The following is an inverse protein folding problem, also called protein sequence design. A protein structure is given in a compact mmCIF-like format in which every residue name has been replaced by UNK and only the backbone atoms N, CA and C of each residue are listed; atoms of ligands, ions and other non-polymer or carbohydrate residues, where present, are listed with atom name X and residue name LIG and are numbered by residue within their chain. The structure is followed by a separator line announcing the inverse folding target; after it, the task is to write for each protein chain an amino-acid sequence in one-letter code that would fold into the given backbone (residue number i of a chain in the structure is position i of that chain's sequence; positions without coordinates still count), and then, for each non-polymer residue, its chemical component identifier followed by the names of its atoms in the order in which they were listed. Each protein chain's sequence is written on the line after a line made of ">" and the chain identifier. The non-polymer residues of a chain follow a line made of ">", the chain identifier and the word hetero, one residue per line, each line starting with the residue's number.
data_IF_810639791143
#
_entry.id   IF_810639791143
#
_cell.length_a   1.000
_cell.length_b   1.000
_cell.length_c   1.000
_cell.angle_alpha   90.00
_cell.angle_beta   90.00
_cell.angle_gamma   90.00
#
_symmetry.space_group_name_H-M   'P 1'
#
loop_
_entity.id
_entity.type
_entity.pdbx_description
1 polymer ?
#
# COMPACT_ATOMS: atom_id res chain seq x y z
N UNK A 1 18.35 6.33 -14.40
CA UNK A 1 16.52 6.22 -15.01
C UNK A 1 15.94 5.84 -14.06
N UNK A 2 14.91 6.33 -13.36
CA UNK A 2 13.77 6.39 -12.62
C UNK A 2 12.52 4.91 -12.96
N UNK A 3 13.33 4.09 -13.00
CA UNK A 3 12.27 2.87 -13.60
C UNK A 3 11.00 2.54 -13.41
N UNK A 4 10.06 2.59 -13.88
CA UNK A 4 8.77 2.37 -13.49
C UNK A 4 8.83 0.70 -13.72
N UNK A 5 8.54 -0.13 -12.35
CA UNK A 5 9.08 -1.49 -12.22
C UNK A 5 7.07 -1.88 -11.87
N UNK A 6 6.94 -2.76 -12.33
CA UNK A 6 5.34 -4.07 -11.81
C UNK A 6 5.67 -3.96 -10.71
N UNK A 7 4.95 -4.28 -9.40
CA UNK A 7 5.02 -4.56 -8.29
C UNK A 7 3.00 -5.04 -8.23
N UNK A 8 3.16 -5.93 -7.23
CA UNK A 8 1.58 -6.66 -6.69
C UNK A 8 1.58 -6.70 -4.81
N UNK A 9 0.32 -6.11 -4.75
CA UNK A 9 0.54 -5.95 -3.15
C UNK A 9 0.27 -7.75 -2.58
N UNK A 10 0.51 -7.88 -1.15
CA UNK A 10 0.66 -9.45 -1.05
C UNK A 10 -0.08 -9.01 0.03
N UNK A 11 -1.56 -10.13 0.97
CA UNK A 11 -2.01 -9.80 2.07
C UNK A 11 -3.13 -8.51 2.29
N UNK A 12 -3.41 -8.33 3.50
CA UNK A 12 -4.56 -6.76 3.44
C UNK A 12 -5.16 -6.91 2.88
N UNK A 13 -5.81 -5.81 2.82
CA UNK A 13 -7.28 -5.51 2.27
C UNK A 13 -7.21 -5.40 0.62
N UNK A 14 -6.11 -5.44 0.44
CA UNK A 14 -6.13 -4.84 -0.81
C UNK A 14 -4.58 -5.93 -2.12
N UNK A 15 -5.13 -7.09 -1.58
CA UNK A 15 -4.66 -8.57 -1.97
C UNK A 15 -4.55 -8.35 -2.92
N UNK A 16 -3.45 -8.94 -4.16
CA UNK A 16 -3.46 -8.56 -5.05
C UNK A 16 -3.10 -7.70 -6.53
N UNK A 17 -3.46 -6.82 -5.69
CA UNK A 17 -3.36 -5.37 -6.41
C UNK A 17 -2.03 -5.48 -7.27
N UNK A 18 -1.98 -5.24 -8.67
CA UNK A 18 -1.15 -4.85 -9.10
C UNK A 18 -1.12 -2.86 -9.60
N UNK A 19 0.70 -2.69 -9.12
CA UNK A 19 1.13 -1.25 -9.39
C UNK A 19 2.19 -0.81 -10.25
N UNK A 20 2.44 0.26 -10.93
CA UNK A 20 3.35 0.77 -11.27
C UNK A 20 4.02 1.67 -9.78
N UNK A 21 5.54 1.01 -9.45
CA UNK A 21 6.29 2.14 -8.61
C UNK A 21 7.08 2.61 -9.74
N UNK A 22 7.89 3.59 -9.11
CA UNK A 22 8.93 4.53 -9.37
C UNK A 22 9.91 4.52 -8.18
N UNK A 23 11.05 4.29 -8.60
CA UNK A 23 12.48 4.19 -6.76
C UNK A 23 12.58 2.90 -6.27
N UNK A 24 11.78 1.86 -6.40
CA UNK A 24 11.34 0.73 -5.32
C UNK A 24 11.40 1.61 -4.14
N UNK A 25 10.18 2.02 -3.86
CA UNK A 25 9.52 3.19 -2.34
C UNK A 25 9.74 1.65 -1.40
N UNK A 26 10.30 2.00 0.12
CA UNK A 26 10.27 1.15 0.43
C UNK A 26 8.83 0.40 1.07
N UNK A 27 8.08 1.58 0.99
CA UNK A 27 6.56 1.51 1.90
C UNK A 27 5.54 1.95 1.01
N UNK A 28 4.60 1.60 0.84
CA UNK A 28 3.29 1.99 -0.26
C UNK A 28 2.12 1.84 0.65
N UNK A 29 1.49 2.99 0.78
CA UNK A 29 -0.19 3.20 1.47
C UNK A 29 -1.19 3.16 0.31
N UNK A 30 -2.29 2.25 0.80
CA UNK A 30 -3.66 1.90 0.30
C UNK A 30 -4.22 2.39 1.48
N UNK A 31 -5.43 3.59 0.99
CA UNK A 31 -6.63 3.98 1.68
C UNK A 31 -7.79 3.90 1.12
N UNK A 32 -8.52 3.01 2.39
CA UNK A 32 -9.94 3.39 1.52
C UNK A 32 -10.77 4.05 2.59
N UNK A 33 -12.17 4.45 2.07
CA UNK A 33 -13.18 5.19 2.79
C UNK A 33 -13.66 4.74 3.81
N UNK A 34 -13.69 5.45 5.25
CA UNK A 34 -14.14 5.13 6.23
C UNK A 34 -15.78 5.51 6.23
N UNK A 35 -16.61 5.19 6.27
CA UNK A 35 -17.92 5.77 7.09
C UNK A 35 -18.46 6.32 8.58
N UNK A 36 -18.18 7.08 8.58
CA UNK A 36 -18.23 7.82 10.00
C UNK A 36 -19.78 8.35 10.14
N UNK A 37 -20.49 7.82 11.46
CA UNK A 37 -21.68 7.69 11.57
C UNK A 37 -21.69 9.11 12.69
N UNK A 38 -21.58 9.79 13.09
CA UNK A 38 -20.93 10.72 13.97
C UNK A 38 -19.58 11.87 13.69
N UNK A 39 -19.58 12.51 12.50
CA UNK A 39 -18.12 13.26 11.99
C UNK A 39 -18.15 15.30 12.46
N UNK A 40 -17.82 15.54 13.31
CA UNK A 40 -17.58 17.31 13.14
C UNK A 40 -17.59 17.71 11.71
N UNK A 41 -17.95 18.92 11.17
CA UNK A 41 -18.14 19.25 9.86
C UNK A 41 -16.28 19.38 9.59
N UNK A 42 -16.18 18.73 8.53
CA UNK A 42 -15.24 19.14 7.43
C UNK A 42 -14.14 17.59 7.85
N UNK A 43 -14.57 16.82 9.03
CA UNK A 43 -13.83 15.62 8.96
C UNK A 43 -13.91 14.57 8.35
N UNK A 44 -12.59 13.94 7.76
CA UNK A 44 -12.91 12.63 6.98
C UNK A 44 -11.73 11.76 7.78
N UNK A 45 -12.51 10.26 7.20
CA UNK A 45 -11.86 9.46 7.95
C UNK A 45 -11.39 8.06 6.57
N UNK A 46 -9.99 8.09 6.76
CA UNK A 46 -10.00 6.87 5.67
C UNK A 46 -8.78 5.81 6.62
N UNK A 47 -9.54 4.65 6.30
CA UNK A 47 -8.49 3.48 6.38
C UNK A 47 -6.93 2.86 5.81
N UNK A 48 -6.23 3.40 6.66
CA UNK A 48 -4.76 3.64 6.01
C UNK A 48 -4.12 2.15 6.14
N UNK A 49 -4.00 1.02 5.24
CA UNK A 49 -2.91 0.06 5.13
C UNK A 49 -1.66 0.18 4.20
N UNK A 50 -0.65 -0.40 5.33
CA UNK A 50 0.95 -0.39 5.19
C UNK A 50 1.43 -1.26 4.07
N UNK A 51 1.75 -1.68 3.54
CA UNK A 51 2.76 -2.17 2.84
C UNK A 51 4.07 -1.83 2.50
N UNK A 52 4.98 -3.05 3.01
CA UNK A 52 6.20 -3.28 2.50
C UNK A 52 6.89 -3.82 1.37
N UNK A 53 8.06 -3.02 1.11
CA UNK A 53 8.59 -4.26 0.11
C UNK A 53 9.29 -5.31 0.71
N UNK A 54 9.07 -6.73 -0.07
CA UNK A 54 10.08 -7.48 0.51
C UNK A 54 11.12 -7.30 -0.50
N UNK A 55 12.39 -7.16 0.42
CA UNK A 55 13.66 -7.18 -0.43
C UNK A 55 14.45 -8.07 -0.66
N UNK A 56 13.76 -9.86 -0.53
CA UNK A 56 14.20 -10.75 -1.40
C UNK A 56 13.60 -10.84 -2.40
N UNK A 57 12.67 -10.22 -2.74
CA UNK A 57 12.06 -9.97 -4.59
C UNK A 57 13.14 -8.98 -5.04
N UNK A 58 13.90 -9.36 -5.54
CA UNK A 58 15.01 -8.50 -6.74
C UNK A 58 14.49 -8.18 -8.23
N UNK A 59 13.67 -8.87 -8.41
CA UNK A 59 13.19 -8.75 -9.93
C UNK A 59 11.47 -8.61 -10.32
N UNK A 60 11.49 -8.05 -11.20
CA UNK A 60 9.81 -7.92 -11.00
C UNK A 60 8.51 -8.92 -11.42
N UNK A 61 7.50 -9.27 -10.80
CA UNK A 61 7.04 -7.67 -10.18
C UNK A 61 7.53 -7.88 -8.89
N UNK A 62 7.82 -6.37 -8.36
CA UNK A 62 8.23 -6.47 -6.77
C UNK A 62 6.82 -7.13 -6.06
N UNK A 63 7.79 -7.90 -4.87
CA UNK A 63 6.45 -7.99 -3.84
C UNK A 63 6.18 -7.14 -2.71
N UNK A 64 5.23 -6.03 -2.10
CA UNK A 64 4.70 -5.56 -1.30
C UNK A 64 4.24 -6.36 -0.17
N UNK A 65 4.51 -6.69 1.18
CA UNK A 65 3.64 -7.59 1.86
C UNK A 65 2.98 -6.23 3.16
N UNK A 66 1.40 -7.08 3.10
CA UNK A 66 0.85 -6.17 4.37
C UNK A 66 1.53 -6.08 5.82
N UNK A 67 1.38 -5.02 6.16
CA UNK A 67 2.29 -5.10 7.49
C UNK A 67 1.16 -4.85 8.67
N UNK A 68 1.00 -5.77 8.99
CA UNK A 68 -0.04 -5.79 10.32
C UNK A 68 0.08 -4.58 11.37
N UNK A 69 2.01 -4.87 11.41
CA UNK A 69 2.42 -4.14 12.96
C UNK A 69 2.37 -2.69 12.71
N UNK A 70 2.16 -2.15 11.70
CA UNK A 70 1.71 -0.79 11.46
C UNK A 70 0.27 -0.34 12.20
N UNK A 71 0.65 0.15 13.29
CA UNK A 71 -0.50 1.09 14.10
C UNK A 71 -1.20 1.77 13.20
#
# INVERSE_FOLDING_TARGET
>A
MTGWEAAVLDGGPADGMRLKVADRPRVVQVTYPCRAESAPPGVRVEGVYVYRLDHSVTAEPLRYGFDIACP
#
